data_IF_008594799800
#
_entry.id   IF_008594799800
#
_cell.length_a   1.000
_cell.length_b   1.000
_cell.length_c   1.000
_cell.angle_alpha   90.00
_cell.angle_beta   90.00
_cell.angle_gamma   90.00
#
_symmetry.space_group_name_H-M   'P 1'
#
loop_
_entity.id
_entity.type
_entity.pdbx_description
1 polymer ?
#
# COMPACT_ATOMS: atom_id res chain seq x y z
N UNK A 1 -61.40 -18.72 -10.40
CA UNK A 1 -61.65 -19.93 -11.72
C UNK A 1 -60.34 -20.78 -11.47
N UNK A 2 -60.98 -22.28 -11.38
CA UNK A 2 -59.80 -23.46 -11.42
C UNK A 2 -59.36 -23.57 -12.68
N UNK A 3 -58.39 -24.88 -12.71
CA UNK A 3 -58.60 -26.26 -13.23
C UNK A 3 -56.86 -26.93 -13.34
N UNK A 4 -57.03 -27.65 -12.54
CA UNK A 4 -55.77 -28.72 -12.08
C UNK A 4 -56.29 -29.47 -13.45
N UNK A 5 -55.38 -30.61 -13.98
CA UNK A 5 -55.17 -31.71 -14.22
C UNK A 5 -53.75 -32.34 -14.39
N UNK A 6 -52.97 -33.14 -13.56
CA UNK A 6 -53.11 -34.39 -13.35
C UNK A 6 -52.34 -35.38 -14.66
N UNK A 7 -51.53 -35.94 -14.31
CA UNK A 7 -51.44 -37.74 -14.75
C UNK A 7 -50.96 -38.17 -16.10
N UNK A 8 -50.02 -38.66 -16.05
CA UNK A 8 -50.22 -40.41 -16.69
C UNK A 8 -48.44 -40.90 -16.70
N UNK A 9 -48.21 -41.63 -15.49
CA UNK A 9 -46.81 -42.74 -15.71
C UNK A 9 -46.97 -44.06 -16.58
N UNK A 10 -46.31 -44.87 -17.77
CA UNK A 10 -46.27 -45.96 -18.58
C UNK A 10 -44.98 -46.28 -18.30
N UNK A 11 -44.94 -47.66 -17.70
CA UNK A 11 -43.86 -48.20 -17.56
C UNK A 11 -43.82 -49.36 -18.88
N UNK A 12 -42.84 -49.69 -19.35
CA UNK A 12 -42.86 -51.31 -20.52
C UNK A 12 -41.66 -51.36 -20.00
N UNK A 13 -41.45 -52.86 -19.70
CA UNK A 13 -40.32 -53.30 -19.90
C UNK A 13 -40.10 -54.76 -21.10
N UNK A 14 -38.81 -54.24 -21.24
CA UNK A 14 -38.34 -54.84 -21.92
C UNK A 14 -36.74 -55.53 -22.40
N UNK A 15 -36.23 -56.91 -21.54
CA UNK A 15 -35.07 -57.33 -21.37
C UNK A 15 -34.79 -57.96 -23.20
N UNK A 16 -33.57 -57.40 -22.89
CA UNK A 16 -32.89 -58.42 -24.40
C UNK A 16 -31.08 -58.70 -23.36
N UNK A 17 -30.73 -60.13 -22.89
CA UNK A 17 -29.69 -60.68 -22.62
C UNK A 17 -28.69 -60.70 -23.26
N UNK A 18 -27.77 -60.12 -23.40
CA UNK A 18 -26.62 -60.11 -24.47
C UNK A 18 -25.03 -60.47 -23.26
N UNK A 19 -24.88 -61.87 -23.33
CA UNK A 19 -23.40 -61.64 -22.71
C UNK A 19 -22.11 -61.79 -23.77
N UNK A 20 -21.66 -60.61 -23.31
CA UNK A 20 -20.39 -60.47 -23.83
C UNK A 20 -19.20 -60.22 -22.91
N UNK A 21 -18.12 -61.00 -22.95
CA UNK A 21 -17.04 -60.95 -21.94
C UNK A 21 -16.22 -59.55 -22.65
N UNK A 22 -16.31 -58.99 -21.69
CA UNK A 22 -15.76 -57.41 -22.16
C UNK A 22 -14.73 -57.48 -20.88
N UNK A 23 -13.36 -56.82 -20.78
CA UNK A 23 -12.52 -56.83 -20.06
C UNK A 23 -12.38 -55.33 -19.62
N UNK A 24 -12.68 -55.80 -18.09
CA UNK A 24 -12.44 -54.64 -17.11
C UNK A 24 -11.29 -54.07 -16.88
N UNK A 25 -11.15 -52.75 -17.92
CA UNK A 25 -10.57 -51.79 -17.52
C UNK A 25 -10.39 -51.04 -16.63
N UNK A 26 -9.27 -51.66 -15.37
CA UNK A 26 -9.98 -50.97 -14.03
C UNK A 26 -8.96 -49.45 -14.76
N UNK A 27 -9.65 -48.26 -14.57
CA UNK A 27 -9.11 -46.91 -14.43
C UNK A 27 -8.67 -46.93 -13.04
N UNK A 28 -7.15 -46.92 -13.34
CA UNK A 28 -6.61 -46.27 -11.96
C UNK A 28 -7.11 -44.59 -11.85
N UNK A 29 -7.64 -44.49 -11.10
CA UNK A 29 -7.93 -43.55 -10.11
C UNK A 29 -6.26 -42.54 -9.94
N UNK A 30 -5.88 -41.50 -10.87
CA UNK A 30 -4.97 -40.55 -10.39
C UNK A 30 -5.21 -40.13 -9.05
N UNK A 31 -3.96 -40.00 -7.83
CA UNK A 31 -4.01 -39.56 -7.02
C UNK A 31 -4.61 -38.18 -7.32
N UNK A 32 -5.27 -38.04 -6.44
CA UNK A 32 -5.47 -36.36 -5.71
C UNK A 32 -4.50 -35.78 -5.51
N UNK A 33 -4.23 -34.31 -6.33
CA UNK A 33 -2.99 -34.03 -6.18
C UNK A 33 -2.51 -33.22 -4.73
N UNK A 34 -2.21 -33.68 -3.65
CA UNK A 34 -1.79 -33.13 -2.66
C UNK A 34 -1.88 -31.91 -2.72
N UNK A 35 -2.13 -30.80 -1.73
CA UNK A 35 -2.26 -29.71 -1.77
C UNK A 35 -0.93 -29.99 -0.51
N UNK A 36 -0.09 -29.65 -1.80
CA UNK A 36 1.27 -28.20 -0.88
C UNK A 36 0.94 -27.68 0.34
N UNK A 37 1.98 -27.80 1.20
CA UNK A 37 1.72 -27.28 2.45
C UNK A 37 1.14 -25.66 3.08
N UNK A 38 -0.01 -24.99 2.52
CA UNK A 38 -0.54 -23.70 3.21
C UNK A 38 0.64 -22.97 3.68
N UNK A 39 1.41 -22.08 2.52
CA UNK A 39 2.10 -21.24 3.08
C UNK A 39 1.25 -19.97 4.12
N UNK A 40 1.38 -20.10 5.39
CA UNK A 40 0.72 -19.51 6.74
C UNK A 40 1.18 -17.96 6.45
N UNK A 41 0.22 -17.17 5.70
CA UNK A 41 0.20 -15.91 5.81
C UNK A 41 -0.25 -15.44 6.97
N UNK A 42 1.17 -14.52 6.70
CA UNK A 42 1.29 -13.69 7.62
C UNK A 42 -0.10 -12.53 7.75
N UNK A 43 -0.69 -12.19 8.57
CA UNK A 43 -1.66 -10.81 8.99
C UNK A 43 -0.41 -9.41 8.46
N UNK A 44 -1.94 -8.82 8.00
CA UNK A 44 -0.88 -7.71 6.88
C UNK A 44 -0.77 -6.69 8.53
N UNK A 45 0.36 -6.10 8.35
CA UNK A 45 0.83 -5.08 9.93
C UNK A 45 2.02 -4.39 9.38
N UNK A 46 1.74 -3.74 7.84
CA UNK A 46 2.47 -2.62 7.08
C UNK A 46 1.68 -2.86 5.93
N UNK A 47 1.68 -1.43 5.71
CA UNK A 47 1.16 -0.81 4.08
C UNK A 47 1.12 0.38 3.63
N UNK A 48 1.30 0.64 2.53
CA UNK A 48 1.05 2.28 2.14
C UNK A 48 -0.22 2.78 1.94
N UNK A 49 -0.62 3.80 2.43
CA UNK A 49 -2.12 4.42 2.04
C UNK A 49 -2.25 4.21 0.94
N UNK A 50 -3.77 4.24 0.30
CA UNK A 50 -4.19 4.01 -0.71
C UNK A 50 -4.70 5.00 -1.27
N UNK A 51 -5.14 6.09 -0.40
CA UNK A 51 -5.88 7.21 -0.34
C UNK A 51 -4.73 8.63 0.66
N UNK A 52 -4.33 9.63 -0.26
CA UNK A 52 -4.03 11.26 1.08
C UNK A 52 -5.20 11.49 1.62
N UNK A 53 -5.15 12.21 2.72
CA UNK A 53 -6.01 13.00 3.06
C UNK A 53 -6.27 14.66 2.19
N UNK A 54 -7.42 14.77 2.12
CA UNK A 54 -7.72 15.97 1.02
C UNK A 54 -6.76 17.38 1.38
N UNK A 55 -6.07 17.85 2.49
CA UNK A 55 -5.28 18.68 2.91
C UNK A 55 -3.61 18.17 2.45
N UNK A 56 -3.62 17.21 1.82
CA UNK A 56 -2.40 16.75 0.87
C UNK A 56 -1.46 16.60 2.09
N UNK A 57 -0.13 17.39 2.48
CA UNK A 57 0.78 17.14 3.35
C UNK A 57 0.07 17.81 4.96
N UNK A 58 -1.09 18.14 4.91
CA UNK A 58 -1.74 18.53 6.44
C UNK A 58 -2.45 17.41 6.51
N UNK A 59 -1.53 16.48 7.83
CA UNK A 59 -2.18 15.61 8.03
C UNK A 59 -3.37 15.60 9.50
N UNK A 60 -3.85 16.93 9.49
CA UNK A 60 -3.71 16.62 11.57
C UNK A 60 -2.73 16.51 12.36
N UNK A 61 -1.39 16.86 12.03
CA UNK A 61 -0.33 15.90 12.61
C UNK A 61 -0.21 14.86 12.51
N UNK A 62 0.94 14.28 13.70
CA UNK A 62 1.38 12.44 13.49
C UNK A 62 0.00 12.07 13.94
N UNK A 63 -1.02 13.14 14.83
CA UNK A 63 -2.23 11.82 15.71
C UNK A 63 -3.63 11.63 14.29
N UNK A 64 -3.55 12.38 13.78
CA UNK A 64 -4.45 12.72 12.07
C UNK A 64 -4.01 11.28 11.60
N UNK A 65 -2.52 11.40 11.46
CA UNK A 65 -2.03 10.41 10.24
C UNK A 65 -1.80 9.03 11.00
N UNK A 66 -2.15 9.01 12.02
CA UNK A 66 -2.23 7.61 12.72
C UNK A 66 -3.28 6.88 12.42
N UNK A 67 -4.33 8.08 13.17
CA UNK A 67 -5.90 7.18 12.86
C UNK A 67 -6.12 7.24 11.42
N UNK A 68 -5.73 7.95 10.40
CA UNK A 68 -5.97 7.18 8.93
C UNK A 68 -5.15 6.18 9.01
N UNK A 69 -4.23 5.61 8.81
CA UNK A 69 -3.86 4.59 9.15
C UNK A 69 -4.56 2.97 9.67
N UNK A 70 -5.28 3.66 10.97
CA UNK A 70 -5.84 2.46 11.81
C UNK A 70 -7.72 2.81 10.80
N UNK A 71 -7.68 4.08 10.53
CA UNK A 71 -9.31 3.55 9.69
C UNK A 71 -9.00 2.80 8.31
N UNK A 72 -8.27 2.60 7.32
CA UNK A 72 -7.44 2.62 6.30
C UNK A 72 -7.56 0.93 6.87
N UNK A 73 -6.65 0.60 7.44
CA UNK A 73 -6.20 -0.73 8.30
C UNK A 73 -8.28 -1.61 8.52
N UNK A 74 -8.60 -0.82 9.34
CA UNK A 74 -9.95 -1.16 9.46
C UNK A 74 -10.86 -1.44 8.27
N UNK A 75 -10.73 -0.47 7.52
CA UNK A 75 -12.02 -0.86 6.28
C UNK A 75 -11.43 -2.05 5.89
N UNK A 76 -10.14 -2.16 5.07
CA UNK A 76 -9.80 -3.49 4.28
C UNK A 76 -9.80 -4.98 5.24
N UNK A 77 -9.38 -4.69 6.63
CA UNK A 77 -9.55 -6.29 7.35
C UNK A 77 -10.33 -6.60 8.30
N UNK A 78 -11.12 -5.37 8.68
CA UNK A 78 -12.22 -5.40 9.88
C UNK A 78 -11.26 -5.50 11.46
N UNK A 79 -9.67 -5.72 11.65
CA UNK A 79 -9.33 -6.11 12.22
C UNK A 79 -8.99 -4.73 13.10
N UNK A 80 -9.21 -4.43 15.01
CA UNK A 80 -9.27 -3.58 15.38
C UNK A 80 -8.06 -3.50 16.59
N UNK A 81 -7.35 -4.92 16.23
CA UNK A 81 -6.30 -5.26 17.47
C UNK A 81 -5.29 -4.46 17.18
N UNK A 82 -5.00 -4.14 16.35
CA UNK A 82 -3.55 -3.53 15.91
C UNK A 82 -3.36 -1.78 16.11
N UNK A 83 -2.49 -1.35 16.85
CA UNK A 83 -2.35 -0.03 16.68
C UNK A 83 -1.10 0.39 15.64
N UNK A 84 -2.09 1.38 15.16
CA UNK A 84 -1.02 1.59 13.71
C UNK A 84 -0.29 3.42 14.06
N UNK A 85 0.92 3.03 13.55
CA UNK A 85 1.60 4.58 13.17
C UNK A 85 2.06 4.78 12.21
N UNK A 86 1.72 6.03 11.76
CA UNK A 86 2.51 6.80 10.18
C UNK A 86 3.69 6.58 10.79
N UNK A 87 4.82 6.18 9.29
CA UNK A 87 6.16 6.56 9.35
C UNK A 87 6.03 7.58 9.01
N UNK A 88 6.49 8.62 10.02
CA UNK A 88 6.32 10.36 9.69
C UNK A 88 7.18 10.61 10.56
N UNK A 89 8.81 11.34 10.49
CA UNK A 89 9.01 12.16 11.24
C UNK A 89 8.66 13.49 11.29
N UNK A 90 8.85 14.32 12.67
CA UNK A 90 8.68 15.91 13.19
C UNK A 90 9.57 16.33 13.57
N UNK A 91 10.04 18.00 12.98
CA UNK A 91 11.00 18.60 13.18
C UNK A 91 11.29 19.01 14.42
N UNK A 92 12.25 19.24 14.81
CA UNK A 92 12.08 20.35 16.32
C UNK A 92 11.46 22.21 15.85
N UNK A 93 10.34 22.29 17.37
CA UNK A 93 9.85 23.45 16.31
C UNK A 93 9.09 23.47 17.88
N UNK A 94 9.20 25.12 18.30
CA UNK A 94 8.60 25.59 19.33
C UNK A 94 8.96 25.32 20.88
N UNK A 95 9.88 24.80 20.98
CA UNK A 95 10.14 23.50 22.26
C UNK A 95 9.99 22.42 22.34
N UNK A 96 9.32 21.95 21.33
CA UNK A 96 8.93 20.93 21.37
C UNK A 96 9.95 19.80 20.45
N UNK A 97 10.19 18.63 21.34
CA UNK A 97 11.44 18.14 20.63
C UNK A 97 10.74 17.73 19.00
N UNK A 98 11.88 17.28 18.28
CA UNK A 98 12.06 16.24 17.05
C UNK A 98 11.39 14.88 17.22
N UNK A 99 10.78 14.23 16.26
CA UNK A 99 10.27 12.90 16.57
C UNK A 99 10.91 12.20 15.37
N UNK A 100 11.53 10.81 15.50
CA UNK A 100 12.08 10.37 14.89
C UNK A 100 10.97 9.05 14.15
N UNK A 101 10.51 9.32 13.08
CA UNK A 101 9.91 7.79 12.06
C UNK A 101 10.02 6.76 12.86
N UNK A 102 11.47 6.22 12.43
CA UNK A 102 11.75 5.17 13.04
C UNK A 102 12.00 4.34 14.20
N UNK A 103 11.83 5.37 15.42
CA UNK A 103 10.99 5.24 16.52
C UNK A 103 9.95 4.91 16.99
N UNK A 104 9.05 5.40 15.97
CA UNK A 104 7.35 5.16 16.01
C UNK A 104 6.96 3.92 15.88
N UNK A 105 7.86 2.90 15.13
CA UNK A 105 6.48 2.03 14.25
C UNK A 105 6.96 0.53 14.56
N UNK A 106 7.48 0.39 16.11
CA UNK A 106 7.68 -0.41 16.93
C UNK A 106 8.77 -1.49 16.34
N UNK A 107 9.15 -2.98 16.72
CA UNK A 107 10.17 -3.57 16.21
C UNK A 107 10.32 -4.56 15.23
N UNK A 108 9.17 -4.50 14.63
CA UNK A 108 8.83 -5.73 13.48
C UNK A 108 8.38 -7.09 14.20
N UNK A 109 8.60 -8.08 13.09
CA UNK A 109 8.85 -8.34 12.04
C UNK A 109 7.20 -7.52 11.08
N UNK A 110 7.38 -7.09 10.00
CA UNK A 110 6.23 -5.87 9.24
C UNK A 110 6.07 -7.33 8.17
N UNK A 111 4.93 -7.44 7.96
CA UNK A 111 4.33 -7.88 6.86
C UNK A 111 3.24 -7.16 5.69
N UNK A 112 3.47 -6.99 4.25
CA UNK A 112 2.28 -6.20 3.53
C UNK A 112 0.48 -7.21 3.46
N UNK A 113 0.20 -6.55 2.88
CA UNK A 113 -1.06 -7.36 2.58
C UNK A 113 -1.23 -8.43 2.26
N UNK A 114 -0.08 -8.98 1.25
CA UNK A 114 -0.13 -10.36 0.95
C UNK A 114 0.86 -11.10 1.74
N UNK A 115 0.96 -11.02 2.92
CA UNK A 115 1.80 -11.55 3.85
C UNK A 115 3.07 -11.97 3.40
N UNK A 116 4.07 -11.15 2.37
CA UNK A 116 5.33 -10.47 2.46
C UNK A 116 6.07 -9.76 3.41
N UNK A 117 6.83 -10.63 3.49
CA UNK A 117 7.78 -9.57 4.54
C UNK A 117 8.29 -8.72 4.27
N UNK A 118 8.41 -7.73 4.49
CA UNK A 118 8.85 -6.17 3.87
C UNK A 118 10.04 -5.64 4.79
N UNK A 119 10.31 -5.88 5.82
CA UNK A 119 11.49 -6.27 6.84
C UNK A 119 11.35 -6.72 7.93
N UNK A 120 12.74 -7.25 9.18
CA UNK A 120 12.38 -8.11 10.59
C UNK A 120 12.30 -6.94 11.44
N UNK A 121 12.98 -5.91 11.40
CA UNK A 121 13.26 -5.07 11.93
C UNK A 121 13.41 -3.69 11.77
N UNK A 122 13.45 -2.92 12.55
CA UNK A 122 13.74 -1.28 11.94
C UNK A 122 15.30 -1.04 11.38
N UNK A 123 16.17 -2.12 11.51
CA UNK A 123 17.61 -1.76 11.18
C UNK A 123 17.69 -2.26 9.63
N UNK A 124 16.83 -3.36 9.27
CA UNK A 124 16.50 -4.09 8.37
C UNK A 124 16.12 -3.12 7.03
N UNK A 125 14.99 -2.75 7.99
CA UNK A 125 13.60 -1.75 7.31
C UNK A 125 14.72 -0.69 6.51
N UNK A 126 16.05 0.07 7.72
CA UNK A 126 16.62 0.76 6.86
C UNK A 126 18.19 0.53 6.11
N UNK A 127 18.30 -1.07 6.28
CA UNK A 127 19.37 -1.62 5.56
C UNK A 127 19.02 -1.79 4.38
N UNK A 128 20.04 -2.79 2.95
CA UNK A 128 19.69 -2.61 1.79
C UNK A 128 19.07 -3.88 1.55
N UNK A 129 19.26 -4.95 2.97
CA UNK A 129 17.84 -5.77 2.32
C UNK A 129 16.38 -5.59 2.59
N UNK A 130 15.78 -4.52 2.45
CA UNK A 130 14.34 -4.22 2.99
C UNK A 130 14.14 -5.01 1.54
N UNK A 131 12.81 -5.25 1.76
CA UNK A 131 11.82 -5.03 0.66
C UNK A 131 10.80 -4.34 0.31
N UNK A 132 11.13 -2.93 0.31
CA UNK A 132 10.69 -1.58 0.26
C UNK A 132 10.59 -1.34 -1.03
N UNK A 133 10.15 -1.90 -2.30
CA UNK A 133 10.10 -1.43 -3.19
C UNK A 133 8.95 -1.87 -4.00
N UNK A 134 8.76 -1.76 -5.42
CA UNK A 134 7.09 -1.73 -5.96
C UNK A 134 6.32 -2.34 -5.72
N UNK A 135 6.70 -4.20 -5.64
CA UNK A 135 6.26 -5.39 -5.32
C UNK A 135 5.82 -5.68 -3.81
N UNK A 136 6.71 -4.93 -2.79
CA UNK A 136 6.59 -4.99 -1.44
C UNK A 136 5.77 -4.00 -1.03
N UNK A 137 6.07 -2.52 -1.58
CA UNK A 137 5.28 -1.50 -0.82
C UNK A 137 3.65 -1.21 -1.12
N UNK A 138 2.96 -2.43 -1.02
CA UNK A 138 1.36 -2.25 -1.26
C UNK A 138 0.43 -1.35 -0.32
N UNK A 139 -0.64 -1.50 -0.71
CA UNK A 139 -1.37 -0.57 -0.61
C UNK A 139 -2.25 -1.45 1.15
N UNK A 140 -2.98 -1.16 1.95
CA UNK A 140 -4.01 -2.10 2.66
C UNK A 140 -4.91 -2.89 1.59
N UNK A 141 -5.28 -2.42 0.52
CA UNK A 141 -6.05 -3.34 -0.50
C UNK A 141 -5.02 -4.73 -1.24
N UNK A 142 -3.93 -4.23 -0.95
CA UNK A 142 -2.70 -5.43 -1.58
C UNK A 142 -2.29 -4.89 -3.16
N UNK A 143 -2.88 -3.56 -3.19
CA UNK A 143 -2.54 -3.13 -4.69
C UNK A 143 -1.06 -2.49 -4.19
N UNK A 144 -0.74 -2.41 -5.98
CA UNK A 144 0.75 -1.64 -5.87
C UNK A 144 0.51 -0.30 -6.29
N UNK A 145 1.02 0.73 -5.34
CA UNK A 145 0.83 2.33 -6.16
C UNK A 145 1.17 2.43 -7.23
N UNK A 146 1.15 3.20 -7.79
CA UNK A 146 1.12 3.78 -9.28
C UNK A 146 2.57 4.52 -9.75
N UNK A 147 3.57 3.86 -10.27
CA UNK A 147 4.68 4.80 -10.49
C UNK A 147 5.26 4.39 -11.59
N UNK A 148 6.51 5.12 -11.52
CA UNK A 148 7.27 4.79 -13.09
C UNK A 148 6.96 3.27 -13.39
N UNK A 149 6.96 3.23 -15.05
CA UNK A 149 7.06 1.96 -15.20
C UNK A 149 5.72 1.20 -15.32
N UNK A 150 4.94 1.28 -13.92
CA UNK A 150 3.62 0.81 -13.85
C UNK A 150 2.55 1.42 -14.61
N UNK A 151 1.36 0.11 -15.28
CA UNK A 151 0.30 0.60 -15.87
C UNK A 151 -0.49 1.23 -14.82
N UNK A 152 -0.73 2.37 -14.94
CA UNK A 152 -1.40 3.50 -14.14
C UNK A 152 -2.82 2.53 -14.10
N UNK A 153 -3.28 2.34 -15.28
CA UNK A 153 -4.54 1.46 -15.09
C UNK A 153 -4.52 0.16 -16.07
N UNK A 154 -4.38 -0.51 -15.65
CA UNK A 154 -4.62 -2.06 -16.66
C UNK A 154 -5.59 -2.07 -18.26
N UNK A 155 -6.38 -0.93 -17.88
CA UNK A 155 -7.20 -0.76 -19.32
C UNK A 155 -6.19 0.26 -19.87
N UNK A 156 -5.32 1.22 -19.32
CA UNK A 156 -4.67 2.01 -20.40
C UNK A 156 -3.34 2.19 -20.09
N UNK A 157 -2.22 1.57 -20.82
CA UNK A 157 -0.80 1.48 -20.58
C UNK A 157 -0.21 2.35 -21.31
N UNK A 158 -0.53 3.35 -21.73
CA UNK A 158 -0.23 4.44 -23.06
C UNK A 158 0.50 5.43 -22.37
N UNK A 159 1.88 5.62 -22.60
CA UNK A 159 2.37 7.02 -22.40
C UNK A 159 2.18 8.17 -22.45
N UNK A 160 1.07 8.24 -23.18
CA UNK A 160 0.12 9.56 -24.07
C UNK A 160 -0.61 9.87 -22.92
N UNK A 161 -1.18 8.26 -22.23
CA UNK A 161 -2.07 8.80 -21.44
C UNK A 161 -1.31 9.41 -20.04
N UNK A 162 -0.23 8.92 -19.47
CA UNK A 162 0.62 9.10 -18.72
C UNK A 162 0.56 10.71 -18.63
N UNK A 163 1.21 11.44 -19.50
CA UNK A 163 1.66 13.00 -19.64
C UNK A 163 0.74 13.71 -19.76
N UNK A 164 -1.02 13.25 -20.42
CA UNK A 164 -2.25 13.88 -20.35
C UNK A 164 -2.66 13.82 -19.30
N UNK A 165 -2.55 12.93 -18.03
CA UNK A 165 -3.05 12.43 -16.22
C UNK A 165 -1.67 12.75 -15.51
N UNK A 166 -1.02 13.56 -15.46
CA UNK A 166 0.07 13.90 -14.81
C UNK A 166 -0.07 13.34 -13.08
N UNK A 167 -1.42 13.01 -12.93
CA UNK A 167 -1.79 12.62 -11.59
C UNK A 167 -1.93 11.18 -10.98
N UNK A 168 -1.73 10.56 -12.74
CA UNK A 168 -1.55 8.77 -12.41
C UNK A 168 -0.37 8.28 -11.77
N UNK A 169 0.72 9.04 -11.22
CA UNK A 169 1.77 8.39 -10.92
C UNK A 169 1.62 9.07 -9.85
N UNK A 170 1.88 8.60 -8.20
CA UNK A 170 1.84 8.39 -7.35
C UNK A 170 3.02 7.60 -6.22
N UNK A 171 3.66 7.55 -6.89
CA UNK A 171 5.06 6.76 -6.08
C UNK A 171 5.63 7.58 -5.02
N UNK A 172 5.50 8.95 -4.81
CA UNK A 172 6.22 9.78 -3.72
C UNK A 172 4.92 9.61 -3.31
N UNK A 173 6.04 9.13 -1.29
CA UNK A 173 5.35 8.97 -0.24
C UNK A 173 6.06 9.86 0.85
N UNK A 174 4.92 10.30 1.62
CA UNK A 174 5.29 11.29 2.79
C UNK A 174 6.25 10.31 3.40
N UNK A 175 7.37 11.32 3.83
CA UNK A 175 8.25 10.58 5.34
C UNK A 175 8.74 11.32 6.28
N UNK A 176 9.11 13.08 5.72
CA UNK A 176 9.84 13.57 7.19
C UNK A 176 10.83 13.29 7.32
N UNK A 177 11.88 11.87 6.58
CA UNK A 177 12.78 11.63 7.37
C UNK A 177 14.17 11.05 6.37
N UNK A 178 15.57 11.29 7.03
CA UNK A 178 16.46 10.76 6.53
C UNK A 178 16.70 9.45 6.72
N UNK A 179 17.44 8.72 5.45
CA UNK A 179 17.40 7.09 5.21
C UNK A 179 17.45 6.88 6.10
N UNK A 180 18.34 6.85 7.35
CA UNK A 180 17.44 6.07 8.76
C UNK A 180 17.09 6.12 9.44
N UNK A 181 16.26 6.85 8.68
CA UNK A 181 14.13 7.39 9.82
C UNK A 181 14.61 8.00 10.57
N UNK A 182 15.67 9.02 10.31
CA UNK A 182 15.83 9.79 11.48
C UNK A 182 15.14 11.68 11.05
N UNK A 183 14.45 12.41 11.83
CA UNK A 183 14.49 13.41 11.74
C UNK A 183 15.31 14.30 11.25
N UNK A 184 14.98 15.26 10.14
CA UNK A 184 16.33 16.16 10.10
C UNK A 184 16.54 17.43 11.06
N UNK A 185 17.43 18.24 10.99
CA UNK A 185 17.61 19.51 11.34
C UNK A 185 16.86 20.17 11.36
N UNK A 186 16.64 21.13 12.35
CA UNK A 186 15.22 22.46 12.34
C UNK A 186 15.66 23.82 11.04
N UNK A 187 16.45 23.42 10.55
CA UNK A 187 17.30 24.20 9.21
C UNK A 187 16.73 24.50 8.39
N UNK A 188 15.67 23.85 7.71
CA UNK A 188 14.41 23.74 6.47
C UNK A 188 13.23 23.15 6.80
N UNK A 189 12.28 23.65 7.05
CA UNK A 189 11.01 22.06 7.21
C UNK A 189 11.16 21.34 5.74
N UNK A 190 10.91 20.47 6.41
CA UNK A 190 10.69 18.95 5.64
C UNK A 190 10.08 18.16 6.20
N UNK A 191 8.92 18.72 6.43
CA UNK A 191 7.84 17.78 7.18
C UNK A 191 6.51 18.78 6.99
N UNK A 192 6.27 19.87 5.75
CA UNK A 192 4.83 20.76 6.05
C UNK A 192 4.81 20.91 7.36
N UNK A 193 5.39 21.86 8.31
CA UNK A 193 4.87 22.25 9.28
C UNK A 193 4.48 21.40 10.32
N UNK A 194 5.41 20.26 10.54
CA UNK A 194 4.70 18.86 11.35
C UNK A 194 3.34 18.62 10.80
N UNK A 195 3.29 18.44 9.68
CA UNK A 195 1.80 17.44 9.35
C UNK A 195 0.88 18.48 9.17
N UNK A 196 1.05 19.89 9.83
CA UNK A 196 -0.05 21.00 9.34
C UNK A 196 -0.23 21.83 8.55
N UNK A 197 0.34 21.73 7.85
CA UNK A 197 0.42 22.67 6.75
C UNK A 197 0.21 21.95 5.40
N UNK A 198 -1.08 22.89 4.75
CA UNK A 198 -1.37 22.41 2.97
C UNK A 198 -0.97 23.48 1.87
N UNK A 199 0.41 24.47 2.53
CA UNK A 199 0.72 25.97 1.75
C UNK A 199 1.19 25.19 0.25
N UNK A 200 0.60 25.72 -0.68
CA UNK A 200 1.08 25.58 -2.41
C UNK A 200 2.60 25.34 -2.56
N UNK A 201 3.18 26.27 -1.49
CA UNK A 201 4.81 26.15 -1.83
C UNK A 201 5.33 26.66 -3.25
N UNK A 202 6.46 26.75 -3.96
CA UNK A 202 7.30 27.31 -5.00
C UNK A 202 7.21 26.35 -5.80
N UNK A 203 6.89 26.88 -7.02
CA UNK A 203 6.60 26.00 -8.69
C UNK A 203 7.78 25.04 -8.27
N UNK A 204 7.56 23.34 -8.97
CA UNK A 204 9.01 22.37 -8.83
C UNK A 204 9.82 22.82 -10.26
N UNK A 205 10.19 24.07 -10.76
CA UNK A 205 10.88 24.24 -11.58
C UNK A 205 11.78 24.89 -10.89
N UNK A 206 11.31 25.60 -9.91
CA UNK A 206 12.48 26.06 -8.50
C UNK A 206 13.07 24.74 -7.77
N UNK A 207 13.04 23.98 -7.71
CA UNK A 207 12.97 23.19 -7.04
C UNK A 207 14.99 22.71 -6.30
N UNK A 208 15.64 22.95 -6.84
CA UNK A 208 16.85 22.90 -6.75
C UNK A 208 17.83 24.43 -5.44
N UNK A 209 16.82 25.02 -5.47
CA UNK A 209 16.87 26.47 -4.81
C UNK A 209 15.54 26.67 -3.73
N UNK A 210 14.81 25.57 -3.86
CA UNK A 210 13.34 25.65 -3.05
C UNK A 210 13.56 25.82 -1.62
N UNK A 211 13.65 26.86 -1.17
CA UNK A 211 13.10 27.32 0.61
C UNK A 211 11.83 27.59 1.20
N UNK A 212 11.30 26.98 0.13
CA UNK A 212 10.08 26.90 1.25
C UNK A 212 9.09 26.09 1.47
N UNK A 213 8.50 26.00 2.27
CA UNK A 213 7.05 24.92 2.86
C UNK A 213 7.16 23.58 1.64
N UNK A 214 7.74 22.23 2.57
CA UNK A 214 7.79 21.19 1.92
C UNK A 214 7.82 19.89 2.63
N UNK A 215 7.48 18.80 1.98
CA UNK A 215 7.86 17.35 3.27
C UNK A 215 8.91 16.50 2.13
N UNK A 216 9.71 15.99 3.22
CA UNK A 216 10.86 15.17 2.64
C UNK A 216 9.86 13.89 2.14
N UNK A 217 10.37 13.33 0.92
CA UNK A 217 9.23 12.01 0.00
C UNK A 217 10.85 10.99 0.08
N UNK A 218 10.00 9.73 0.09
CA UNK A 218 10.60 8.48 -0.35
C UNK A 218 9.93 8.14 -1.85
N UNK A 219 10.14 6.96 -2.53
CA UNK A 219 9.62 6.03 -3.53
C UNK A 219 9.40 5.18 -3.17
N UNK A 220 7.62 4.80 -3.49
CA UNK A 220 7.27 3.08 -3.18
C UNK A 220 7.43 2.31 -4.30
N UNK A 221 8.24 2.64 -5.55
CA UNK A 221 8.75 2.06 -5.93
C UNK A 221 10.14 1.93 -6.46
N UNK A 222 11.17 1.15 -7.53
CA UNK A 222 12.53 1.12 -7.47
C UNK A 222 13.28 2.17 -8.31
N UNK A 223 12.74 3.75 -8.38
CA UNK A 223 13.29 4.57 -8.93
C UNK A 223 13.66 5.46 -8.20
N UNK A 224 13.94 4.96 -7.01
CA UNK A 224 14.70 5.75 -5.68
C UNK A 224 14.57 5.25 -4.69
N UNK A 225 15.38 5.87 -3.63
CA UNK A 225 15.37 5.38 -1.82
C UNK A 225 14.07 5.59 -1.50
N UNK A 226 13.31 4.64 -0.60
CA UNK A 226 11.73 4.36 -0.47
C UNK A 226 11.37 5.60 0.94
N UNK A 227 12.42 6.07 1.52
CA UNK A 227 12.12 7.08 2.44
C UNK A 227 12.73 8.01 2.36
N UNK A 228 14.09 8.80 1.55
CA UNK A 228 14.22 9.97 1.80
C UNK A 228 14.91 10.06 0.08
N UNK A 229 14.29 10.71 -1.00
CA UNK A 229 14.58 10.87 -2.18
C UNK A 229 14.81 12.50 -2.62
N UNK A 230 14.12 13.31 -1.44
CA UNK A 230 13.98 14.92 -2.22
C UNK A 230 12.99 15.39 -1.35
N UNK A 231 12.92 16.50 -1.34
CA UNK A 231 11.24 17.64 -0.74
C UNK A 231 10.58 17.83 -1.87
N UNK A 232 9.04 17.52 -1.61
CA UNK A 232 7.98 18.32 -2.09
C UNK A 232 8.06 19.28 -2.61
N UNK A 233 7.48 20.28 -3.91
CA UNK A 233 7.33 21.30 -4.15
C UNK A 233 6.70 22.14 -3.83
N UNK A 234 5.60 21.81 -2.53
CA UNK A 234 4.66 22.22 -1.71
C UNK A 234 4.07 21.15 -0.80
N UNK A 235 3.25 21.65 -0.11
CA UNK A 235 2.08 20.85 1.33
C UNK A 235 0.80 20.60 0.90
N UNK A 236 0.14 21.44 -0.35
CA UNK A 236 -0.95 21.65 -0.57
C UNK A 236 -0.60 19.85 -1.62
N UNK A 237 -2.54 19.32 -1.79
CA UNK A 237 -2.97 18.30 -2.60
C UNK A 237 -2.32 18.90 -3.91
N UNK A 238 -2.17 19.98 -4.79
CA UNK A 238 -2.12 20.17 -6.29
C UNK A 238 -0.20 19.86 -6.58
N UNK A 239 0.27 20.50 -5.27
CA UNK A 239 1.79 20.76 -5.26
C UNK A 239 2.16 19.16 -5.12
N UNK A 240 1.71 18.57 -3.81
CA UNK A 240 2.54 17.00 -4.48
C UNK A 240 1.54 16.71 -5.34
N UNK A 241 0.82 16.66 -6.36
CA UNK A 241 0.54 15.89 -7.24
C UNK A 241 0.93 16.51 -8.56
N UNK A 242 1.71 17.48 -8.64
CA UNK A 242 2.51 18.06 -9.17
C UNK A 242 4.13 17.57 -9.20
N UNK A 243 4.18 16.62 -7.38
CA UNK A 243 5.96 15.69 -7.79
C UNK A 243 5.30 14.54 -8.21
N UNK A 244 4.33 14.13 -8.56
CA UNK A 244 4.29 12.30 -8.69
C UNK A 244 3.59 12.14 -7.10
N UNK A 245 3.39 12.87 -6.42
CA UNK A 245 2.90 12.16 -4.99
C UNK A 245 1.02 12.90 -4.80
N UNK A 246 0.76 11.79 -3.72
CA UNK A 246 -0.85 12.33 -3.36
C UNK A 246 -1.41 12.39 -2.37
N UNK A 247 0.13 12.70 -1.46
CA UNK A 247 -0.23 12.30 -0.01
C UNK A 247 -0.28 11.04 1.09
N UNK A 248 0.23 10.27 0.25
CA UNK A 248 0.61 8.79 0.78
C UNK A 248 1.64 8.82 1.63
N UNK A 249 1.22 7.78 2.85
CA UNK A 249 2.57 7.89 3.79
C UNK A 249 2.20 5.92 4.22
N UNK A 250 3.26 5.70 4.56
CA UNK A 250 3.50 4.13 5.07
C UNK A 250 2.81 4.39 6.16
N UNK A 251 2.36 3.26 6.83
CA UNK A 251 1.97 2.32 8.15
C UNK A 251 1.99 1.47 8.67
N UNK A 252 2.62 1.38 9.85
CA UNK A 252 2.90 0.32 10.56
C UNK A 252 2.15 0.19 11.92
N UNK A 253 1.85 -1.65 11.95
CA UNK A 253 1.19 -1.99 13.17
C UNK A 253 2.47 -1.85 14.26
N UNK A 254 2.35 -1.29 15.44
CA UNK A 254 3.50 -1.79 16.26
C UNK A 254 2.98 -2.27 17.71
N UNK A 255 1.90 -3.14 17.68
CA UNK A 255 2.00 -4.09 18.42
C UNK A 255 1.52 -5.73 18.33
#
# INVERSE_FOLDING_TARGET
MAKDMTSLASRIAGGALCLIAGSCLAFAQAPAGGQGPKKERHAMNFFVTSVGLPGGANLHGLAGADAHCADLARAATGDRTYTWHAYLSTQERAGQPAINARDRIGKGPWYNANGVMVAKDADDLHGPENNLHKAGALTELGQMVPGDGAPADPRDQSWAYMQSHPYSIRHEILTGSQRDGRAFPPDRDHTCNNWTSEEEGNSPLRARNNTGPGAEIGKSDDSGPWNSQGVSGGCSHEALARSHGAGLFYCFAIN
#
